data_IF_622321440659
#
_entry.id   IF_622321440659
#
_cell.length_a   1.000
_cell.length_b   1.000
_cell.length_c   1.000
_cell.angle_alpha   90.00
_cell.angle_beta   90.00
_cell.angle_gamma   90.00
#
_symmetry.space_group_name_H-M   'P 1'
#
loop_
_entity.id
_entity.type
_entity.pdbx_description
1 polymer ?
#
# COMPACT_ATOMS: atom_id res chain seq x y z
N UNK A 1 -2.11 -19.82 -19.22
CA UNK A 1 -2.08 -18.36 -19.23
C UNK A 1 -2.20 -17.26 -20.51
N UNK A 2 -3.03 -16.43 -20.35
CA UNK A 2 -3.26 -15.86 -21.49
C UNK A 2 -2.73 -14.13 -21.10
N UNK A 3 -2.42 -14.17 -22.65
CA UNK A 3 -1.69 -12.46 -22.19
C UNK A 3 -2.99 -11.30 -23.11
N UNK A 4 -3.16 -10.41 -23.26
CA UNK A 4 -3.77 -9.76 -24.04
C UNK A 4 -3.40 -8.20 -24.03
N UNK A 5 -3.18 -7.65 -25.74
CA UNK A 5 -2.41 -6.51 -26.16
C UNK A 5 -3.03 -5.73 -25.83
N UNK A 6 -2.79 -4.57 -24.94
CA UNK A 6 -3.19 -3.30 -24.85
C UNK A 6 -2.55 -1.96 -25.87
N UNK A 7 -2.14 -2.69 -26.71
CA UNK A 7 -1.91 -1.83 -28.45
C UNK A 7 -1.15 -1.36 -28.56
N UNK A 8 -0.05 -1.21 -27.48
CA UNK A 8 1.96 -1.37 -27.87
C UNK A 8 1.75 -2.54 -27.86
N UNK A 9 2.97 -2.26 -28.94
CA UNK A 9 3.95 -3.68 -29.16
C UNK A 9 4.74 -4.14 -28.02
N UNK A 10 4.09 -5.76 -27.51
CA UNK A 10 4.74 -6.05 -26.13
C UNK A 10 5.75 -7.33 -26.91
N UNK A 11 6.96 -7.46 -26.12
CA UNK A 11 7.44 -8.79 -26.17
C UNK A 11 7.66 -9.66 -24.79
N UNK A 12 6.72 -10.87 -24.88
CA UNK A 12 6.78 -11.64 -23.43
C UNK A 12 8.23 -12.57 -23.89
N UNK A 13 8.56 -13.52 -22.51
CA UNK A 13 8.69 -14.38 -22.01
C UNK A 13 8.41 -14.84 -20.82
N UNK A 14 8.39 -16.41 -20.79
CA UNK A 14 7.57 -16.80 -19.55
C UNK A 14 8.55 -18.94 -19.77
N UNK A 15 8.35 -18.68 -18.38
CA UNK A 15 8.87 -20.30 -17.76
C UNK A 15 7.48 -20.92 -17.03
N UNK A 16 7.47 -22.14 -17.14
CA UNK A 16 6.49 -23.24 -16.48
C UNK A 16 7.36 -23.90 -15.62
N UNK A 17 7.19 -24.67 -14.35
CA UNK A 17 7.66 -25.79 -13.57
C UNK A 17 7.18 -27.11 -14.47
N UNK A 18 6.29 -27.28 -14.97
CA UNK A 18 5.80 -28.96 -15.84
C UNK A 18 6.22 -29.25 -17.33
N UNK A 19 5.00 -28.58 -18.03
CA UNK A 19 4.34 -28.86 -18.87
C UNK A 19 3.65 -27.45 -19.44
N UNK A 20 3.86 -27.09 -20.73
CA UNK A 20 3.34 -26.19 -21.57
C UNK A 20 3.12 -26.10 -22.98
N UNK A 21 1.37 -25.99 -23.19
CA UNK A 21 1.26 -25.97 -24.56
C UNK A 21 0.60 -24.83 -25.42
N UNK A 22 0.64 -24.55 -26.17
CA UNK A 22 -0.61 -23.32 -26.95
C UNK A 22 -2.15 -23.81 -26.70
N UNK A 23 -2.89 -23.08 -26.25
CA UNK A 23 -4.48 -22.67 -26.28
C UNK A 23 -5.12 -22.36 -27.59
N UNK A 24 -5.46 -23.45 -28.18
CA UNK A 24 -6.22 -23.07 -29.41
C UNK A 24 -5.25 -22.31 -30.70
N UNK A 25 -5.80 -21.58 -31.45
CA UNK A 25 -5.26 -20.97 -32.55
C UNK A 25 -4.74 -19.38 -32.15
N UNK A 26 -4.76 -19.20 -31.29
CA UNK A 26 -4.08 -17.77 -30.42
C UNK A 26 -2.87 -17.62 -30.96
N UNK A 27 -1.67 -18.42 -31.25
CA UNK A 27 -0.62 -18.67 -30.90
C UNK A 27 0.00 -18.46 -32.31
N UNK A 28 1.11 -17.22 -32.62
CA UNK A 28 0.93 -16.85 -33.72
C UNK A 28 2.79 -17.63 -34.47
N UNK A 29 2.87 -17.38 -35.71
CA UNK A 29 3.85 -18.22 -36.32
C UNK A 29 5.22 -17.71 -36.05
N UNK A 30 5.36 -16.53 -35.64
CA UNK A 30 6.55 -16.05 -34.58
C UNK A 30 6.72 -16.51 -33.10
N UNK A 31 5.73 -16.65 -32.92
CA UNK A 31 6.00 -17.04 -31.34
C UNK A 31 6.57 -18.47 -30.75
N UNK A 32 7.20 -18.57 -29.47
CA UNK A 32 8.13 -20.10 -29.85
C UNK A 32 7.58 -20.80 -28.28
N UNK A 33 7.40 -22.09 -28.45
CA UNK A 33 7.27 -22.65 -27.31
C UNK A 33 8.25 -23.57 -27.55
N UNK A 34 9.37 -23.91 -26.36
CA UNK A 34 10.05 -24.87 -26.23
C UNK A 34 10.30 -25.33 -24.63
N UNK A 35 10.01 -26.55 -25.15
CA UNK A 35 9.59 -27.32 -23.97
C UNK A 35 8.40 -26.67 -22.77
N UNK A 36 9.01 -26.35 -21.33
CA UNK A 36 8.45 -25.58 -20.51
C UNK A 36 8.61 -24.12 -20.73
N UNK A 37 9.10 -23.40 -21.46
CA UNK A 37 9.27 -21.79 -21.95
C UNK A 37 8.78 -21.58 -23.07
N UNK A 38 7.92 -20.06 -23.13
CA UNK A 38 7.43 -19.42 -24.07
C UNK A 38 8.23 -18.36 -24.57
N UNK A 39 8.16 -17.79 -25.25
CA UNK A 39 8.31 -16.24 -26.00
C UNK A 39 7.47 -15.61 -26.80
N UNK A 40 7.28 -14.37 -27.11
CA UNK A 40 6.78 -14.29 -27.76
C UNK A 40 6.14 -12.94 -28.30
N UNK A 41 5.15 -12.51 -29.42
CA UNK A 41 4.94 -11.25 -29.90
C UNK A 41 3.75 -10.48 -29.60
N UNK A 42 2.89 -9.80 -29.01
CA UNK A 42 1.21 -9.06 -29.12
C UNK A 42 1.68 -8.06 -29.58
N UNK A 43 1.09 -7.45 -30.76
CA UNK A 43 1.37 -6.33 -32.02
C UNK A 43 0.37 -5.39 -31.57
N UNK A 44 -1.01 -5.66 -31.24
CA UNK A 44 -2.21 -4.88 -31.14
C UNK A 44 -3.32 -5.40 -30.34
N UNK A 45 -3.85 -4.01 -29.88
CA UNK A 45 -4.67 -4.15 -29.04
C UNK A 45 -5.98 -5.21 -29.14
N UNK A 46 -6.14 -6.16 -28.12
CA UNK A 46 -7.28 -7.09 -28.30
C UNK A 46 -6.85 -8.59 -28.56
N UNK A 47 -5.50 -8.33 -29.31
CA UNK A 47 -4.80 -9.69 -30.07
C UNK A 47 -4.95 -10.79 -28.37
N UNK A 48 -4.97 -11.98 -28.20
CA UNK A 48 -4.50 -12.66 -26.98
C UNK A 48 -3.51 -13.74 -27.87
N UNK A 49 -2.38 -13.76 -26.68
CA UNK A 49 -1.65 -15.14 -26.80
C UNK A 49 -2.46 -15.74 -25.45
N UNK A 50 -2.81 -17.73 -26.17
CA UNK A 50 -3.60 -18.11 -25.00
C UNK A 50 -2.29 -19.54 -24.88
N UNK A 51 -1.88 -19.92 -23.62
CA UNK A 51 -1.28 -20.99 -23.38
C UNK A 51 -2.14 -22.49 -21.94
N UNK A 52 -2.03 -23.46 -22.20
CA UNK A 52 -2.44 -24.04 -21.37
C UNK A 52 -1.05 -24.61 -20.62
N UNK A 53 -1.38 -24.73 -19.12
CA UNK A 53 0.17 -25.36 -18.66
C UNK A 53 -0.15 -25.90 -17.29
N UNK A 54 0.66 -27.12 -17.03
CA UNK A 54 0.45 -27.71 -15.63
C UNK A 54 1.77 -27.17 -14.73
N UNK A 55 1.32 -26.59 -13.49
CA UNK A 55 2.19 -26.66 -12.43
C UNK A 55 2.53 -25.27 -12.50
N UNK A 56 3.20 -24.24 -12.33
CA UNK A 56 2.96 -22.79 -12.17
C UNK A 56 4.04 -22.18 -12.59
N UNK A 57 3.97 -20.88 -13.07
CA UNK A 57 4.55 -20.02 -13.48
C UNK A 57 6.07 -19.97 -12.33
N UNK A 58 7.26 -19.94 -13.06
CA UNK A 58 8.39 -20.18 -12.30
C UNK A 58 9.41 -19.02 -12.60
N UNK A 59 8.94 -18.21 -13.82
CA UNK A 59 9.72 -17.31 -14.20
C UNK A 59 8.65 -15.91 -15.61
N UNK A 60 8.45 -14.94 -15.23
CA UNK A 60 7.46 -14.84 -16.21
C UNK A 60 8.48 -12.95 -16.14
N UNK A 61 8.41 -12.28 -17.48
CA UNK A 61 8.56 -11.17 -17.76
C UNK A 61 8.36 -10.36 -19.24
N UNK A 62 8.02 -9.44 -19.29
CA UNK A 62 7.98 -8.35 -20.31
C UNK A 62 9.33 -7.30 -20.77
N UNK A 63 9.92 -8.20 -21.80
CA UNK A 63 11.21 -7.80 -22.33
C UNK A 63 11.19 -6.41 -23.44
N UNK A 64 9.97 -5.99 -23.39
CA UNK A 64 9.20 -5.20 -23.94
C UNK A 64 8.21 -5.07 -23.76
N UNK A 65 7.19 -3.28 -23.80
CA UNK A 65 5.76 -3.50 -23.48
C UNK A 65 5.13 -3.95 -22.32
N UNK A 66 4.08 -3.67 -22.24
CA UNK A 66 3.02 -4.48 -21.21
C UNK A 66 1.98 -5.27 -22.36
N UNK A 67 1.55 -6.54 -21.46
CA UNK A 67 0.53 -7.15 -21.65
C UNK A 67 -0.64 -7.43 -20.32
N UNK A 68 -2.21 -7.41 -20.57
CA UNK A 68 -2.77 -7.62 -19.43
C UNK A 68 -2.57 -9.44 -19.22
N UNK A 69 -2.36 -9.65 -18.32
CA UNK A 69 -2.17 -11.34 -17.78
C UNK A 69 -3.11 -12.20 -17.35
N UNK A 70 -3.51 -12.87 -17.45
CA UNK A 70 -4.64 -13.88 -16.89
C UNK A 70 -4.09 -15.23 -16.45
N UNK A 71 -4.65 -15.78 -15.35
CA UNK A 71 -4.24 -17.01 -14.90
C UNK A 71 -5.42 -17.59 -14.49
N UNK A 72 -6.00 -19.11 -15.26
CA UNK A 72 -7.39 -19.18 -15.11
C UNK A 72 -8.64 -18.41 -14.94
N UNK A 73 -8.38 -17.17 -15.91
CA UNK A 73 -9.60 -16.18 -16.18
C UNK A 73 -9.28 -15.50 -14.65
N UNK A 74 -8.32 -15.15 -14.01
CA UNK A 74 -8.30 -13.85 -13.15
C UNK A 74 -6.93 -13.32 -13.56
N UNK A 75 -7.30 -11.50 -13.07
CA UNK A 75 -6.05 -10.83 -13.68
C UNK A 75 -4.77 -11.24 -12.65
N UNK A 76 -3.87 -10.64 -13.07
CA UNK A 76 -2.37 -10.67 -12.63
C UNK A 76 -1.78 -10.12 -12.92
N UNK A 77 -0.44 -9.69 -11.93
CA UNK A 77 0.50 -8.83 -12.83
C UNK A 77 2.11 -9.70 -13.37
N UNK A 78 2.79 -9.01 -13.90
CA UNK A 78 4.27 -9.59 -13.89
C UNK A 78 4.78 -10.34 -12.96
N UNK A 79 4.56 -9.24 -11.85
CA UNK A 79 4.97 -9.91 -10.48
C UNK A 79 4.34 -11.16 -9.59
N UNK A 80 3.24 -11.24 -9.85
CA UNK A 80 2.20 -12.36 -8.91
C UNK A 80 2.11 -13.89 -10.22
N UNK A 81 2.27 -13.33 -11.42
CA UNK A 81 1.90 -14.34 -11.93
C UNK A 81 2.99 -16.30 -11.39
N UNK A 82 3.60 -15.42 -10.64
CA UNK A 82 4.55 -16.71 -10.62
C UNK A 82 4.17 -17.33 -9.06
N UNK A 83 3.24 -16.43 -8.90
CA UNK A 83 2.61 -17.01 -7.02
C UNK A 83 1.13 -17.88 -7.77
N UNK A 84 0.60 -17.49 -9.15
CA UNK A 84 -0.69 -17.84 -9.42
C UNK A 84 0.03 -19.75 -10.00
N UNK A 85 -0.76 -20.15 -9.46
CA UNK A 85 -1.01 -21.71 -9.27
C UNK A 85 -2.31 -21.94 -10.07
N UNK A 86 -1.95 -23.10 -10.96
CA UNK A 86 -3.21 -23.94 -11.99
C UNK A 86 -3.35 -24.74 -11.07
N UNK A 87 -4.12 -25.02 -10.17
CA UNK A 87 -4.76 -26.18 -9.13
C UNK A 87 -6.13 -26.73 -9.76
N UNK A 88 -5.52 -27.52 -10.58
CA UNK A 88 -6.72 -28.78 -11.23
C UNK A 88 -6.65 -29.97 -10.35
N UNK A 89 -7.90 -29.12 -9.76
CA UNK A 89 -9.16 -30.22 -8.43
C UNK A 89 -10.17 -29.50 -7.90
N UNK A 90 -10.89 -30.34 -9.22
CA UNK A 90 -12.22 -30.00 -8.34
C UNK A 90 -12.46 -31.38 -7.44
N UNK A 91 -12.41 -31.31 -6.33
CA UNK A 91 -13.73 -32.50 -5.74
C UNK A 91 -13.51 -32.21 -3.86
N UNK A 92 -14.70 -31.78 -3.05
CA UNK A 92 -15.01 -31.39 -1.75
C UNK A 92 -14.61 -32.54 -1.08
N UNK A 93 -14.10 -32.10 0.17
CA UNK A 93 -14.72 -32.81 1.60
C UNK A 93 -14.11 -31.74 2.75
N UNK A 94 -14.54 -31.62 3.78
CA UNK A 94 -13.91 -31.13 5.28
C UNK A 94 -12.50 -32.00 5.75
N UNK A 95 -11.73 -31.42 5.79
CA UNK A 95 -11.43 -31.51 7.35
C UNK A 95 -9.92 -30.57 8.02
N UNK A 96 -10.38 -30.54 9.00
CA UNK A 96 -9.70 -29.29 9.81
C UNK A 96 -8.51 -29.91 10.05
N UNK A 97 -7.50 -29.31 9.20
CA UNK A 97 -5.85 -29.39 10.34
C UNK A 97 -5.53 -27.94 10.22
N UNK A 98 -5.93 -27.00 10.95
CA UNK A 98 -4.66 -25.41 11.27
C UNK A 98 -3.76 -26.07 10.69
N UNK A 99 -3.18 -25.45 9.91
CA UNK A 99 -1.63 -24.60 10.03
C UNK A 99 -2.18 -22.72 10.24
N UNK A 100 -2.50 -22.46 10.56
CA UNK A 100 -2.77 -20.81 10.48
C UNK A 100 -1.36 -20.23 10.34
N UNK A 101 -0.72 -20.30 9.11
CA UNK A 101 -0.01 -19.25 8.63
C UNK A 101 -1.19 -18.16 8.55
N UNK A 102 -0.79 -17.06 9.32
CA UNK A 102 -1.50 -16.06 9.21
C UNK A 102 -0.41 -15.19 7.99
N UNK A 103 -1.38 -15.39 6.38
CA UNK A 103 -1.09 -14.18 5.92
C UNK A 103 -2.03 -13.76 5.69
N UNK A 104 -1.34 -12.39 6.96
CA UNK A 104 -1.56 -11.45 6.71
C UNK A 104 -1.89 -10.29 5.50
N UNK A 105 -2.68 -10.95 4.25
CA UNK A 105 -2.44 -10.28 3.27
C UNK A 105 -2.40 -8.54 3.77
N UNK A 106 -1.34 -8.12 4.19
CA UNK A 106 -1.08 -6.85 4.65
C UNK A 106 -1.85 -6.59 3.89
N UNK A 107 -2.76 -5.53 4.19
CA UNK A 107 -3.61 -4.78 3.22
C UNK A 107 -3.20 -3.56 2.62
N UNK A 108 -2.45 -3.70 1.38
CA UNK A 108 -1.98 -2.58 0.67
C UNK A 108 -2.64 -1.38 0.99
N UNK A 109 -1.75 -0.51 1.63
CA UNK A 109 -1.68 0.78 1.74
C UNK A 109 -1.43 1.81 0.78
N UNK A 110 -2.14 2.91 0.71
CA UNK A 110 -1.41 4.02 -0.17
C UNK A 110 -1.30 5.01 0.85
N UNK A 111 0.12 5.69 0.04
CA UNK A 111 0.39 6.58 0.20
C UNK A 111 0.38 8.06 -0.95
N UNK A 112 -0.19 8.85 -1.05
CA UNK A 112 0.13 10.36 -1.60
C UNK A 112 0.13 11.75 -1.37
N UNK A 113 1.67 11.81 -2.46
CA UNK A 113 2.33 12.86 -1.85
C UNK A 113 1.60 14.05 -2.79
N UNK A 114 0.65 15.44 -2.73
CA UNK A 114 0.51 16.01 -3.85
C UNK A 114 1.08 17.51 -4.01
N UNK A 115 2.13 17.79 -4.58
CA UNK A 115 2.14 19.10 -4.69
C UNK A 115 1.61 20.12 -4.66
N UNK A 116 1.98 21.65 -4.07
CA UNK A 116 0.94 22.58 -3.71
C UNK A 116 1.31 23.93 -5.06
N UNK A 117 1.94 23.80 -5.71
CA UNK A 117 2.95 24.93 -6.94
C UNK A 117 4.17 25.53 -6.15
N UNK A 118 4.61 25.15 -5.27
CA UNK A 118 6.00 24.80 -4.85
C UNK A 118 6.97 23.87 -4.72
N UNK A 119 7.75 23.71 -5.38
CA UNK A 119 8.96 22.87 -5.60
C UNK A 119 9.29 22.23 -4.21
N UNK A 120 8.81 20.96 -4.28
CA UNK A 120 8.75 20.18 -2.93
C UNK A 120 9.94 18.37 -2.87
N UNK A 121 10.77 18.25 -2.38
CA UNK A 121 11.82 17.34 -2.13
C UNK A 121 10.92 16.73 -1.10
N UNK A 122 10.65 15.58 -0.88
CA UNK A 122 10.34 14.66 -0.01
C UNK A 122 11.37 13.35 -0.03
N UNK A 123 11.44 12.40 1.52
CA UNK A 123 12.01 11.72 1.80
C UNK A 123 10.98 10.21 2.80
N UNK A 124 10.33 9.52 2.55
CA UNK A 124 9.60 8.59 2.88
C UNK A 124 10.33 7.41 3.75
N UNK A 125 9.82 6.70 4.47
CA UNK A 125 10.68 5.19 4.75
C UNK A 125 9.12 4.60 5.46
N UNK A 126 9.01 3.46 5.14
CA UNK A 126 7.85 2.13 5.68
C UNK A 126 8.94 1.09 6.64
N UNK A 127 8.15 0.69 7.11
CA UNK A 127 8.64 -0.43 8.07
C UNK A 127 8.18 -2.03 7.00
N UNK A 128 7.98 -2.26 6.44
CA UNK A 128 7.47 -3.13 4.94
C UNK A 128 8.05 -2.65 3.58
N UNK A 129 7.34 -3.23 2.59
CA UNK A 129 7.61 -3.10 1.55
C UNK A 129 7.23 -1.94 1.15
N UNK A 130 7.63 -0.51 0.00
CA UNK A 130 7.41 0.56 -0.63
C UNK A 130 7.72 0.29 -2.32
N UNK A 131 6.49 0.16 -2.76
CA UNK A 131 6.35 0.20 -4.46
C UNK A 131 5.58 1.36 -4.82
N UNK A 132 6.25 1.96 -6.30
CA UNK A 132 5.41 3.18 -7.17
C UNK A 132 4.45 2.25 -7.36
N UNK A 133 3.46 3.34 -7.30
CA UNK A 133 2.06 3.17 -7.61
C UNK A 133 1.47 3.73 -9.21
N UNK A 134 1.08 3.12 -9.99
CA UNK A 134 0.88 3.25 -11.51
C UNK A 134 1.95 4.69 -11.85
N UNK A 135 1.58 5.50 -12.77
CA UNK A 135 2.53 6.21 -13.86
C UNK A 135 2.58 7.76 -12.74
N UNK A 136 2.65 7.62 -11.74
CA UNK A 136 2.91 9.46 -11.20
C UNK A 136 4.06 9.55 -10.33
N UNK A 137 4.44 8.36 -9.88
CA UNK A 137 6.32 8.51 -10.28
C UNK A 137 7.27 8.81 -10.93
N UNK A 138 8.42 9.82 -11.05
CA UNK A 138 8.88 9.90 -12.13
C UNK A 138 9.80 9.10 -12.23
N UNK A 139 10.79 8.58 -13.52
CA UNK A 139 11.75 7.74 -13.40
C UNK A 139 13.50 8.37 -13.14
N UNK A 140 13.01 9.55 -12.59
CA UNK A 140 14.40 10.17 -11.69
C UNK A 140 14.52 10.29 -10.07
N UNK A 141 13.02 10.02 -9.21
CA UNK A 141 12.65 9.50 -8.29
C UNK A 141 13.54 8.44 -7.92
N UNK A 142 13.80 7.93 -7.03
CA UNK A 142 14.82 7.38 -6.24
C UNK A 142 13.71 6.54 -5.11
N UNK A 143 13.00 4.85 -5.95
CA UNK A 143 12.30 4.45 -4.79
C UNK A 143 13.01 2.78 -4.71
N UNK A 144 13.60 2.92 -3.45
CA UNK A 144 14.20 1.36 -2.84
C UNK A 144 12.76 0.90 -1.97
N UNK A 145 12.89 -0.83 -2.08
CA UNK A 145 12.37 -1.90 -1.24
C UNK A 145 11.21 -0.65 0.01
N UNK A 146 11.64 -0.05 1.02
CA UNK A 146 11.16 0.34 1.59
C UNK A 146 11.43 1.87 2.17
N UNK A 147 11.71 2.77 1.00
CA UNK A 147 11.91 3.70 1.42
C UNK A 147 11.94 4.63 0.00
N UNK A 148 11.56 5.59 -0.66
CA UNK A 148 11.61 6.90 -1.60
C UNK A 148 11.91 8.15 -0.78
N UNK A 149 12.77 8.22 -2.26
CA UNK A 149 13.15 10.62 -2.41
C UNK A 149 12.59 10.31 -3.34
N UNK A 150 11.74 11.96 -3.64
CA UNK A 150 11.50 12.34 -4.58
C UNK A 150 10.98 14.08 -5.01
N UNK A 151 10.12 14.05 -6.01
CA UNK A 151 9.99 15.21 -6.25
C UNK A 151 8.40 15.57 -6.68
N UNK A 152 7.64 16.21 -6.24
CA UNK A 152 6.07 17.00 -6.13
C UNK A 152 6.65 18.42 -7.00
N UNK A 153 6.40 18.75 -7.71
CA UNK A 153 7.08 20.23 -8.55
C UNK A 153 5.95 20.99 -8.89
N UNK A 154 4.89 21.22 -9.12
CA UNK A 154 3.47 22.00 -9.25
C UNK A 154 2.97 21.32 -8.69
N UNK A 155 1.52 22.38 -8.64
CA UNK A 155 0.09 22.02 -8.27
C UNK A 155 -0.80 20.86 -8.75
N UNK A 156 -0.71 19.82 -7.83
CA UNK A 156 -1.51 19.10 -8.55
C UNK A 156 -1.03 17.63 -9.21
N UNK A 157 0.22 18.19 -9.32
CA UNK A 157 1.23 17.04 -9.45
C UNK A 157 1.37 15.62 -8.33
N UNK A 158 1.32 14.66 -8.47
CA UNK A 158 1.26 14.11 -7.09
C UNK A 158 2.15 12.31 -7.62
N UNK A 159 2.62 12.19 -6.63
CA UNK A 159 3.20 10.24 -6.14
C UNK A 159 2.55 9.88 -5.76
N UNK A 160 2.07 8.75 -6.13
CA UNK A 160 1.36 7.62 -5.22
C UNK A 160 2.30 6.77 -5.46
N UNK A 161 2.27 5.65 -3.78
CA UNK A 161 3.19 4.50 -3.45
C UNK A 161 2.00 3.82 -2.98
N UNK A 162 2.02 2.54 -2.74
CA UNK A 162 1.88 0.97 -2.34
C UNK A 162 2.66 1.03 -1.36
N UNK A 163 1.74 0.41 -0.20
CA UNK A 163 2.86 0.15 1.04
C UNK A 163 2.58 -0.88 1.82
N UNK A 164 3.46 -2.00 2.52
CA UNK A 164 2.59 -2.79 3.77
C UNK A 164 3.33 -2.17 5.04
N UNK A 165 3.06 -2.55 5.98
CA UNK A 165 3.30 -2.22 7.29
C UNK A 165 3.08 -0.40 7.73
N UNK A 166 3.45 0.03 8.30
CA UNK A 166 3.87 1.32 8.70
C UNK A 166 4.71 2.32 8.46
N UNK A 167 4.08 3.78 8.40
CA UNK A 167 4.74 4.99 7.57
C UNK A 167 5.60 5.03 8.87
N UNK A 168 7.32 4.83 8.66
CA UNK A 168 8.29 5.24 10.10
C UNK A 168 8.66 6.46 9.67
N UNK A 169 9.01 7.31 8.96
CA UNK A 169 9.39 8.68 8.57
C UNK A 169 8.76 8.99 7.41
N UNK A 170 8.17 10.10 7.34
CA UNK A 170 8.19 11.25 5.84
C UNK A 170 8.75 12.75 6.13
N UNK A 171 9.09 13.44 5.62
CA UNK A 171 9.73 14.69 5.85
C UNK A 171 10.00 15.23 4.72
N UNK A 172 9.93 17.17 4.59
CA UNK A 172 10.17 17.07 3.73
C UNK A 172 11.51 18.07 3.33
N UNK A 173 12.53 18.00 2.80
CA UNK A 173 13.39 18.53 2.71
C UNK A 173 13.80 19.80 2.13
N UNK A 174 12.56 20.24 1.26
CA UNK A 174 12.59 21.64 0.91
C UNK A 174 11.23 21.43 0.34
N UNK A 175 10.55 22.75 0.44
CA UNK A 175 8.90 22.88 0.20
C UNK A 175 8.00 22.28 1.46
N UNK A 176 7.02 21.78 0.99
CA UNK A 176 5.84 21.39 1.21
C UNK A 176 4.88 21.06 0.66
N UNK A 177 4.23 19.37 1.01
CA UNK A 177 3.22 18.93 0.13
C UNK A 177 2.00 18.37 0.67
N UNK A 178 0.81 18.48 0.12
CA UNK A 178 -0.44 17.77 1.22
C UNK A 178 -0.11 16.32 0.92
N UNK A 179 -0.10 15.32 2.25
CA UNK A 179 0.45 14.16 2.16
C UNK A 179 -1.75 13.43 2.71
N UNK A 180 -1.69 12.38 1.63
CA UNK A 180 -2.05 11.03 1.99
C UNK A 180 -2.47 10.26 2.33
N UNK A 181 -2.75 9.38 3.06
CA UNK A 181 -2.66 8.01 3.38
C UNK A 181 -4.18 7.03 3.97
N UNK A 182 -4.13 6.20 2.42
CA UNK A 182 -5.53 5.78 2.62
C UNK A 182 -6.70 6.64 1.73
N UNK A 183 -6.26 7.69 1.42
CA UNK A 183 -7.32 8.83 1.44
C UNK A 183 -7.28 9.97 2.58
N UNK A 184 -6.95 9.64 3.64
CA UNK A 184 -7.24 10.49 4.87
C UNK A 184 -6.11 11.59 4.72
N UNK A 185 -6.09 12.87 5.03
CA UNK A 185 -4.77 13.69 4.81
C UNK A 185 -4.35 13.74 6.36
N UNK A 186 -3.40 13.65 5.98
CA UNK A 186 -2.38 13.77 7.30
C UNK A 186 -1.25 15.12 7.76
N UNK A 187 -1.21 15.44 8.62
CA UNK A 187 0.28 16.23 8.97
C UNK A 187 1.40 15.13 8.84
N UNK A 188 2.66 15.40 7.85
CA UNK A 188 3.42 14.64 8.50
C UNK A 188 4.69 14.47 9.36
N UNK A 189 4.32 15.68 10.25
CA UNK A 189 5.04 15.72 11.27
C UNK A 189 4.29 15.17 12.72
N UNK A 190 3.14 14.09 12.20
CA UNK A 190 2.39 13.03 12.58
C UNK A 190 4.08 11.76 13.13
N UNK A 191 4.22 11.47 11.77
CA UNK A 191 5.01 10.83 11.99
C UNK A 191 6.78 10.53 12.52
N UNK A 192 6.75 11.77 13.01
CA UNK A 192 7.68 12.16 13.42
C UNK A 192 7.86 12.03 15.61
N UNK A 193 6.48 11.85 15.84
CA UNK A 193 5.94 11.64 17.12
C UNK A 193 5.84 10.73 17.88
N UNK A 194 6.51 9.93 18.58
CA UNK A 194 6.98 8.54 19.06
C UNK A 194 5.53 7.99 19.20
N UNK A 195 5.31 8.78 20.53
CA UNK A 195 3.82 8.04 21.25
C UNK A 195 2.80 8.25 21.08
N UNK A 196 1.73 7.47 21.39
CA UNK A 196 0.50 7.24 20.74
C UNK A 196 -0.28 7.34 22.36
N UNK A 197 -2.03 8.56 22.04
CA UNK A 197 -2.64 8.20 22.84
C UNK A 197 -4.11 8.02 22.64
N UNK A 198 -4.67 7.43 22.58
CA UNK A 198 -6.09 7.05 21.97
C UNK A 198 -7.38 6.75 22.86
N UNK A 199 -8.21 7.86 22.74
CA UNK A 199 -9.50 7.17 23.79
C UNK A 199 -10.66 7.12 22.69
N UNK A 200 -10.98 6.24 23.67
CA UNK A 200 -12.43 5.36 22.92
C UNK A 200 -13.79 5.55 23.83
N UNK A 201 -14.63 6.19 23.12
CA UNK A 201 -15.64 6.45 24.07
C UNK A 201 -16.47 4.80 24.04
N UNK A 202 -17.73 4.49 25.16
CA UNK A 202 -18.47 3.61 25.75
C UNK A 202 -19.64 3.62 25.36
N UNK A 203 -20.23 4.71 24.58
CA UNK A 203 -21.73 5.01 24.29
C UNK A 203 -21.93 6.33 25.48
N UNK A 204 -21.16 6.10 26.54
CA UNK A 204 -21.99 7.45 27.37
C UNK A 204 -20.66 8.78 26.81
N UNK A 205 -20.95 10.24 26.76
CA UNK A 205 -20.20 11.06 26.51
C UNK A 205 -19.03 11.00 27.98
N UNK A 206 -17.59 11.30 27.18
CA UNK A 206 -16.80 11.71 28.39
C UNK A 206 -16.20 12.06 27.86
N UNK A 207 -15.76 13.24 28.33
CA UNK A 207 -14.88 14.40 28.19
C UNK A 207 -13.67 14.16 28.36
N UNK A 208 -12.47 14.77 27.93
CA UNK A 208 -10.97 14.64 28.18
C UNK A 208 -10.36 15.65 28.25
N UNK A 209 -9.16 15.88 29.11
CA UNK A 209 -8.24 16.84 29.02
C UNK A 209 -6.73 16.33 29.35
N UNK A 210 -5.80 16.98 28.90
CA UNK A 210 -4.36 16.19 28.64
C UNK A 210 -3.35 17.27 28.27
N UNK A 211 -1.96 17.31 28.96
CA UNK A 211 -1.31 17.83 28.39
C UNK A 211 -0.32 17.06 28.39
N UNK A 212 1.03 17.05 27.51
CA UNK A 212 2.58 16.52 27.74
C UNK A 212 3.42 17.85 27.50
N UNK A 213 4.60 17.26 27.57
CA UNK A 213 5.65 17.92 27.45
C UNK A 213 6.57 18.60 26.85
N UNK A 214 6.30 17.20 25.23
CA UNK A 214 6.55 17.71 24.12
C UNK A 214 5.58 18.50 23.14
N UNK A 215 5.73 17.94 21.70
CA UNK A 215 4.73 18.29 20.64
C UNK A 215 3.50 17.84 20.85
N UNK A 216 2.67 17.45 20.60
CA UNK A 216 1.16 16.78 20.06
C UNK A 216 0.43 16.98 18.86
N UNK A 217 -0.15 16.13 17.95
CA UNK A 217 -1.30 16.35 17.07
C UNK A 217 -1.71 15.59 16.75
N UNK A 218 -2.63 15.18 16.22
CA UNK A 218 -4.40 14.46 15.59
C UNK A 218 -3.38 13.25 15.13
N UNK A 219 -3.59 12.36 15.23
CA UNK A 219 -3.50 10.75 14.70
C UNK A 219 -4.82 10.38 14.42
N UNK A 220 -5.04 11.04 12.65
CA UNK A 220 -6.64 10.73 11.78
C UNK A 220 -6.43 9.09 11.18
N UNK A 221 -4.98 8.96 11.05
CA UNK A 221 -5.05 7.49 10.96
C UNK A 221 -5.62 6.67 11.69
N UNK A 222 -5.86 6.68 13.17
CA UNK A 222 -6.38 5.86 14.28
C UNK A 222 -7.96 6.31 14.73
N UNK A 223 -7.73 7.61 14.34
CA UNK A 223 -8.99 8.58 15.06
C UNK A 223 -8.86 10.18 14.58
N UNK A 224 -9.80 10.39 13.88
CA UNK A 224 -9.95 11.72 13.74
C UNK A 224 -10.49 12.47 14.46
N UNK A 225 -9.80 13.92 15.27
CA UNK A 225 -10.98 14.60 16.43
C UNK A 225 -11.39 15.42 15.63
N UNK A 226 -12.76 15.64 16.49
CA UNK A 226 -13.79 16.53 15.48
C UNK A 226 -13.61 18.29 15.81
N UNK A 227 -14.70 18.71 15.42
CA UNK A 227 -13.97 20.42 15.11
C UNK A 227 -14.47 21.06 16.78
N UNK A 228 -15.25 20.47 17.14
CA UNK A 228 -15.38 21.12 19.10
C UNK A 228 -14.02 20.67 19.79
N UNK A 229 -13.12 19.59 19.94
CA UNK A 229 -12.23 19.44 19.98
C UNK A 229 -10.96 20.85 20.07
N UNK A 230 -10.22 20.43 20.60
CA UNK A 230 -8.57 21.60 20.88
C UNK A 230 -7.75 20.82 20.93
N UNK A 231 -7.00 21.55 20.12
CA UNK A 231 -5.04 20.96 20.58
C UNK A 231 -4.00 22.07 20.34
N UNK A 232 -3.56 22.67 21.60
CA UNK A 232 -3.26 23.77 21.71
C UNK A 232 -1.82 23.94 22.76
N UNK A 233 -0.83 24.12 22.36
CA UNK A 233 0.38 24.36 23.02
C UNK A 233 0.87 23.11 24.19
N UNK A 234 0.75 21.55 23.69
CA UNK A 234 0.67 20.91 24.44
C UNK A 234 -0.39 19.94 25.02
N UNK A 235 -1.49 20.61 24.69
CA UNK A 235 -2.54 20.15 25.21
C UNK A 235 -3.80 20.04 24.32
N UNK A 236 -4.27 18.89 24.71
CA UNK A 236 -5.53 18.27 24.04
C UNK A 236 -6.59 18.77 24.96
N UNK A 237 -7.81 18.81 24.20
CA UNK A 237 -9.48 18.20 25.29
C UNK A 237 -10.15 18.03 23.94
N UNK A 238 -11.10 17.36 24.30
CA UNK A 238 -12.42 16.83 23.64
C UNK A 238 -12.95 15.95 24.07
N UNK A 239 -14.26 15.27 23.45
CA UNK A 239 -15.37 14.61 24.36
C UNK A 239 -15.57 13.38 23.62
N UNK A 240 -15.19 12.40 23.54
CA UNK A 240 -16.09 11.26 22.64
C UNK A 240 -17.13 10.23 23.18
N UNK A 241 -17.71 10.04 22.71
CA UNK A 241 -19.11 9.32 22.72
C UNK A 241 -19.24 7.54 22.54
N UNK A 242 -19.53 7.56 21.16
CA UNK A 242 -18.75 5.97 20.84
C UNK A 242 -17.85 5.79 19.53
N UNK A 243 -16.99 7.23 19.52
CA UNK A 243 -16.30 7.45 18.76
C UNK A 243 -14.51 7.28 19.15
N UNK A 244 -14.00 7.18 18.71
CA UNK A 244 -11.83 7.48 19.17
C UNK A 244 -11.34 8.77 18.40
N UNK A 245 -10.74 9.39 19.68
CA UNK A 245 -10.00 9.95 19.26
C UNK A 245 -8.26 9.84 19.74
N UNK A 246 -7.53 10.18 18.33
CA UNK A 246 -6.32 9.49 18.33
C UNK A 246 -5.21 10.44 18.50
N UNK A 247 -4.19 10.84 18.65
CA UNK A 247 -3.14 11.64 19.22
C UNK A 247 -1.70 10.81 19.16
N UNK A 248 -0.94 11.52 18.54
CA UNK A 248 0.72 11.71 18.34
C UNK A 248 1.03 12.41 19.44
N UNK A 249 2.12 12.37 20.25
CA UNK A 249 3.16 13.16 20.88
C UNK A 249 4.62 13.06 21.50
N UNK A 250 5.25 13.55 21.54
CA UNK A 250 6.31 13.60 21.99
C UNK A 250 6.74 13.76 24.34
N UNK A 251 7.42 13.15 24.38
CA UNK A 251 7.82 13.34 26.00
C UNK A 251 6.19 12.99 26.69
N UNK A 252 6.65 13.32 28.54
CA UNK A 252 5.50 12.52 28.59
C UNK A 252 4.41 13.43 28.90
N UNK A 253 3.24 12.60 29.02
CA UNK A 253 2.11 13.01 29.84
C UNK A 253 2.07 13.41 31.19
N UNK A 254 2.25 15.15 31.23
CA UNK A 254 1.67 15.68 32.46
C UNK A 254 0.46 15.96 33.42
N UNK A 255 -0.45 15.86 33.24
CA UNK A 255 -2.04 16.21 32.95
C UNK A 255 -2.60 14.70 32.48
N UNK A 256 -3.65 14.43 33.15
CA UNK A 256 -5.04 13.69 32.59
C UNK A 256 -6.15 13.79 33.49
N UNK A 257 -7.48 14.42 32.48
CA UNK A 257 -8.59 14.58 33.21
C UNK A 257 -9.36 13.61 32.06
N UNK A 258 -10.36 13.05 33.11
CA UNK A 258 -10.97 12.28 32.13
C UNK A 258 -12.44 12.52 33.09
N UNK A 259 -13.89 12.88 32.18
CA UNK A 259 -14.71 12.58 33.34
C UNK A 259 -15.67 11.93 32.30
N UNK A 260 -15.93 10.69 32.56
CA UNK A 260 -16.88 9.60 31.77
C UNK A 260 -16.22 8.22 32.33
N UNK A 261 -16.23 7.18 31.17
CA UNK A 261 -15.86 6.16 31.58
C UNK A 261 -14.67 5.27 30.39
N UNK A 262 -14.53 6.24 29.50
CA UNK A 262 -14.21 5.84 28.22
C UNK A 262 -12.53 5.27 28.07
N UNK A 263 -12.03 3.98 27.34
CA UNK A 263 -11.06 3.64 27.53
C UNK A 263 -9.92 4.82 26.67
N UNK A 264 -8.93 4.39 27.94
CA UNK A 264 -7.38 5.41 27.21
C UNK A 264 -6.26 3.98 26.99
N UNK A 265 -6.19 4.25 25.51
CA UNK A 265 -4.61 3.11 25.00
C UNK A 265 -4.01 4.14 24.84
N UNK A 266 -2.42 3.58 25.62
CA UNK A 266 -1.19 4.42 26.05
C UNK A 266 -0.19 3.47 25.13
N UNK A 267 1.07 4.29 24.56
CA UNK A 267 1.64 3.83 23.95
C UNK A 267 2.93 4.65 24.29
N UNK A 268 4.22 4.16 24.77
CA UNK A 268 5.34 5.17 25.01
C UNK A 268 6.54 4.06 24.59
N UNK A 269 7.05 4.87 23.25
CA UNK A 269 7.81 4.82 22.71
C UNK A 269 9.27 5.45 22.55
N UNK A 270 9.30 6.73 23.56
CA UNK A 270 10.75 7.35 23.69
C UNK A 270 11.22 7.27 24.81
N UNK A 271 10.86 6.46 26.03
CA UNK A 271 11.34 5.64 27.38
C UNK A 271 11.37 7.29 28.69
#
# INVERSE_FOLDING_TARGET
LRLVGTGTQTRYEFTVSEALEASGDTIETWDTIDGTSASGWITTEGVEDTFNFAGSVTSFGFVEGEAEIYVDGEQVTASTVTDATTDSSTDGSTDSTTDSTTDSTDSQNELRLVGTGVETQYEVAVSGTLEASGDTVEQWDDVSESSATGWVTTDGVEDTYAFTGTITSLSFLEGEAEVYVNGTRVDPAVFSLPNTLVVEGDGAETTYEFMVSGDILNDPLVGATESDDSLTNGKAKGSVTDGIDAFRFSGDIKKMNLVGDAALTFEDNDG
#
